data_IF_540158887467
#
_entry.id   IF_540158887467
#
_cell.length_a   1.000
_cell.length_b   1.000
_cell.length_c   1.000
_cell.angle_alpha   90.00
_cell.angle_beta   90.00
_cell.angle_gamma   90.00
#
_symmetry.space_group_name_H-M   'P 1'
#
loop_
_entity.id
_entity.type
_entity.pdbx_description
1 polymer ?
#
# COMPACT_ATOMS: atom_id res chain seq x y z
N UNK A 1 9.24 9.25 -1.42
CA UNK A 1 9.21 10.25 -0.12
C UNK A 1 8.79 11.70 -0.50
N UNK A 2 7.74 11.82 -0.42
CA UNK A 2 7.25 13.50 -0.46
C UNK A 2 6.20 13.42 -0.19
N UNK A 3 6.07 14.69 0.52
CA UNK A 3 4.79 15.33 1.06
C UNK A 3 3.56 15.27 0.51
N UNK A 4 2.78 15.18 1.59
CA UNK A 4 0.94 15.26 1.16
C UNK A 4 0.79 16.01 0.05
N UNK A 5 1.21 16.97 0.02
CA UNK A 5 0.75 18.32 -0.74
C UNK A 5 1.64 17.91 -1.95
N UNK A 6 3.15 17.84 -2.27
CA UNK A 6 3.37 17.65 -3.05
C UNK A 6 3.19 16.26 -3.96
N UNK A 7 2.76 15.53 -3.57
CA UNK A 7 1.95 14.14 -3.95
C UNK A 7 0.69 13.84 -4.66
N UNK A 8 -0.13 15.10 -4.13
CA UNK A 8 -1.46 15.03 -4.48
C UNK A 8 -1.15 16.78 -5.71
N UNK A 9 -0.61 16.86 -5.92
CA UNK A 9 -0.11 18.07 -7.18
C UNK A 9 0.21 17.50 -8.27
N UNK A 10 1.21 15.83 -7.71
CA UNK A 10 1.59 15.27 -8.83
C UNK A 10 0.56 14.56 -9.26
N UNK A 11 -0.36 13.84 -8.68
CA UNK A 11 -1.38 12.71 -8.82
C UNK A 11 -2.37 13.86 -9.81
N UNK A 12 -3.04 14.60 -9.19
CA UNK A 12 -3.86 15.52 -10.12
C UNK A 12 -3.43 16.16 -11.62
N UNK A 13 -2.32 16.25 -11.37
CA UNK A 13 -1.39 16.09 -12.96
C UNK A 13 -1.53 15.29 -13.68
N UNK A 14 -1.20 13.97 -13.22
CA UNK A 14 -1.04 12.76 -13.75
C UNK A 14 -2.96 12.70 -14.25
N UNK A 15 -3.77 13.05 -13.20
CA UNK A 15 -5.41 12.48 -14.41
C UNK A 15 -5.42 13.55 -14.87
N UNK A 16 -4.89 14.85 -15.05
CA UNK A 16 -5.36 15.70 -16.22
C UNK A 16 -4.73 15.14 -17.62
N UNK A 17 -3.54 14.53 -17.28
CA UNK A 17 -2.99 13.92 -18.09
C UNK A 17 -3.61 12.02 -19.02
N UNK A 18 -5.03 11.81 -18.17
CA UNK A 18 -5.63 10.85 -18.70
C UNK A 18 -4.95 9.62 -17.80
N UNK A 19 -3.67 9.64 -16.74
CA UNK A 19 -3.15 8.76 -16.21
C UNK A 19 -4.26 7.80 -15.38
N UNK A 20 -4.84 6.74 -15.58
CA UNK A 20 -5.74 5.92 -14.42
C UNK A 20 -4.90 5.02 -13.69
N UNK A 21 -3.50 4.56 -13.63
CA UNK A 21 -2.79 3.60 -12.88
C UNK A 21 -1.83 4.37 -12.18
N UNK A 22 -2.12 4.25 -11.21
CA UNK A 22 -1.23 5.36 -10.18
C UNK A 22 -1.52 4.32 -8.65
N UNK A 23 -0.29 4.63 -7.98
CA UNK A 23 0.13 3.54 -6.79
C UNK A 23 0.88 4.55 -5.74
N UNK A 24 0.34 5.24 -4.65
CA UNK A 24 0.85 5.70 -3.52
C UNK A 24 1.57 4.76 -2.37
N UNK A 25 3.11 4.84 -3.00
CA UNK A 25 3.64 3.95 -1.69
C UNK A 25 4.06 3.58 -0.46
N UNK A 26 4.05 3.18 0.51
CA UNK A 26 3.70 3.34 1.90
C UNK A 26 3.70 4.54 2.07
N UNK A 27 2.26 5.49 2.11
CA UNK A 27 2.33 6.70 2.39
C UNK A 27 1.92 6.72 4.32
N UNK A 28 1.49 5.64 4.80
CA UNK A 28 1.68 6.08 6.28
C UNK A 28 3.04 5.73 6.71
N UNK A 29 3.97 5.47 5.93
CA UNK A 29 5.45 5.35 6.56
C UNK A 29 6.35 6.41 6.93
N UNK A 30 6.98 6.63 8.09
CA UNK A 30 7.41 7.70 8.90
C UNK A 30 8.00 9.01 8.04
N UNK A 31 8.81 8.39 6.61
CA UNK A 31 9.16 9.10 5.75
C UNK A 31 8.25 10.06 4.76
N UNK A 32 6.85 9.90 4.62
CA UNK A 32 5.80 10.16 4.13
C UNK A 32 4.64 10.81 5.16
N UNK A 33 4.44 10.09 6.14
CA UNK A 33 3.42 10.17 7.81
C UNK A 33 2.05 11.24 7.39
N UNK A 34 1.40 10.37 5.94
CA UNK A 34 0.33 10.85 5.33
C UNK A 34 -0.49 10.15 6.44
N UNK A 35 -2.07 11.03 6.81
CA UNK A 35 -3.03 10.88 7.54
C UNK A 35 -3.80 10.10 6.75
N UNK A 36 -4.59 9.47 7.43
CA UNK A 36 -6.03 8.60 7.16
C UNK A 36 -6.64 9.37 6.84
N UNK A 37 -6.88 10.17 6.71
CA UNK A 37 -7.83 11.29 5.22
C UNK A 37 -7.38 11.67 4.23
N UNK A 38 -5.88 12.04 4.42
CA UNK A 38 -5.29 12.22 3.12
C UNK A 38 -5.19 11.07 2.01
N UNK A 39 -4.60 9.89 3.16
CA UNK A 39 -4.72 8.60 2.30
C UNK A 39 -5.88 8.30 1.19
N UNK A 40 -7.52 8.70 2.56
CA UNK A 40 -8.70 8.22 1.72
C UNK A 40 -8.87 9.24 0.58
N UNK A 41 -8.88 10.49 0.58
CA UNK A 41 -8.90 11.39 -0.54
C UNK A 41 -7.86 10.63 -1.65
N UNK A 42 -6.64 10.30 -1.89
CA UNK A 42 -5.94 10.05 -2.76
C UNK A 42 -6.89 8.52 -3.45
N UNK A 43 -7.24 8.00 -1.91
CA UNK A 43 -8.23 6.62 -2.94
C UNK A 43 -8.98 7.09 -3.61
N UNK A 44 -9.98 7.87 -3.34
CA UNK A 44 -10.74 8.68 -3.73
C UNK A 44 -10.83 9.01 -5.21
N UNK A 45 -10.03 9.96 -5.57
CA UNK A 45 -9.18 10.12 -6.69
C UNK A 45 -8.68 8.83 -8.02
N UNK A 46 -8.62 7.63 -7.20
CA UNK A 46 -8.39 6.50 -7.90
C UNK A 46 -7.01 6.33 -7.80
N UNK A 47 -6.15 6.71 -6.86
CA UNK A 47 -4.65 5.97 -6.61
C UNK A 47 -4.92 5.07 -5.47
N UNK A 48 -3.96 4.06 -5.64
CA UNK A 48 -3.87 2.92 -5.32
C UNK A 48 -3.02 3.20 -3.98
N UNK A 49 -3.13 2.53 -3.41
CA UNK A 49 -2.56 2.70 -1.68
C UNK A 49 -1.37 1.61 -1.76
N UNK A 50 -0.77 1.55 -1.58
CA UNK A 50 0.00 0.42 -1.09
C UNK A 50 0.75 0.30 0.22
N UNK A 51 0.60 -0.86 0.99
CA UNK A 51 0.95 -0.87 2.00
C UNK A 51 2.30 -2.11 1.92
N UNK A 52 3.58 -1.86 2.62
CA UNK A 52 4.99 -2.22 2.74
C UNK A 52 5.36 -3.08 3.87
N UNK A 53 5.92 -4.47 3.62
CA UNK A 53 6.50 -5.22 4.91
C UNK A 53 7.57 -4.62 5.34
N UNK A 54 8.40 -4.09 4.41
CA UNK A 54 9.59 -3.26 4.92
C UNK A 54 9.55 -2.30 5.98
N UNK A 55 8.07 -1.11 5.99
CA UNK A 55 7.85 -0.32 7.38
C UNK A 55 7.50 -1.08 8.30
N UNK A 56 7.15 -2.20 8.51
CA UNK A 56 7.01 -2.84 9.93
C UNK A 56 8.07 -3.45 10.71
N UNK A 57 9.64 -3.19 9.42
CA UNK A 57 10.76 -4.25 10.48
C UNK A 57 11.24 -2.60 11.23
N UNK A 58 12.11 -3.07 12.26
CA UNK A 58 12.89 -2.34 13.09
C UNK A 58 13.50 -0.88 12.40
N UNK A 59 13.66 -1.42 11.57
CA UNK A 59 15.08 -0.54 10.71
C UNK A 59 14.11 0.81 9.89
N UNK A 60 13.10 0.01 9.77
CA UNK A 60 12.49 1.37 8.74
C UNK A 60 11.29 1.59 9.34
N UNK A 61 11.04 2.49 10.67
CA UNK A 61 9.89 2.78 11.11
C UNK A 61 9.30 1.57 12.15
N UNK A 62 8.82 0.79 12.13
CA UNK A 62 8.56 -0.14 13.25
C UNK A 62 7.29 0.19 13.13
N UNK A 63 6.41 0.25 11.96
CA UNK A 63 4.79 0.59 11.56
C UNK A 63 3.47 -0.77 12.40
N UNK A 64 2.80 -0.48 13.30
CA UNK A 64 2.08 -1.72 13.51
C UNK A 64 1.21 -2.04 12.57
N UNK A 65 1.31 -3.56 12.44
CA UNK A 65 0.13 -3.84 11.33
C UNK A 65 -1.23 -3.35 11.21
N UNK A 66 -1.64 -3.30 12.39
CA UNK A 66 -2.79 -3.16 12.40
C UNK A 66 -3.03 -1.80 12.34
N UNK A 67 -1.98 -0.95 12.03
CA UNK A 67 -2.88 0.76 11.71
C UNK A 67 -2.40 0.31 9.96
N UNK A 68 -2.16 -0.84 9.33
CA UNK A 68 -2.12 -0.92 7.84
C UNK A 68 -3.50 -1.47 8.14
N UNK A 69 -4.27 -2.36 8.94
CA UNK A 69 -5.52 -2.60 8.32
C UNK A 69 -6.27 -1.62 9.07
N UNK A 70 -6.44 -0.69 9.89
CA UNK A 70 -7.36 0.47 9.82
C UNK A 70 -7.24 1.29 8.63
N UNK A 71 -5.83 1.45 8.40
CA UNK A 71 -6.11 2.15 6.58
C UNK A 71 -6.98 0.94 5.33
N UNK A 72 -6.73 -0.25 5.89
CA UNK A 72 -7.83 -0.68 4.56
C UNK A 72 -8.75 -0.67 4.82
N UNK A 73 -9.27 -1.00 5.83
CA UNK A 73 -10.87 -0.79 6.47
C UNK A 73 -11.51 0.42 5.87
N UNK A 74 -10.95 1.50 6.00
CA UNK A 74 -11.02 3.01 5.56
C UNK A 74 -11.21 3.19 4.18
N UNK A 75 -9.98 2.68 2.92
CA UNK A 75 -9.72 3.14 2.13
C UNK A 75 -10.35 1.97 1.10
N UNK A 76 -10.80 0.78 1.52
CA UNK A 76 -10.86 -0.43 1.07
C UNK A 76 -10.08 -1.30 0.27
N UNK A 77 -10.22 -3.14 0.66
CA UNK A 77 -9.01 -3.54 -0.21
C UNK A 77 -9.13 -3.74 -1.65
N UNK A 78 -10.20 -3.15 -2.24
CA UNK A 78 -10.39 -3.10 -3.89
C UNK A 78 -9.15 -1.61 -4.37
N UNK A 79 -8.91 -0.91 -3.14
CA UNK A 79 -7.80 0.01 -3.44
C UNK A 79 -6.63 0.20 -2.76
N UNK A 80 -6.52 -1.08 -2.16
CA UNK A 80 -5.12 -1.23 -1.56
C UNK A 80 -4.57 -2.09 -2.26
N UNK A 81 -3.29 -2.41 -2.44
CA UNK A 81 -2.11 -3.43 -2.73
C UNK A 81 -1.09 -3.62 -1.76
N UNK A 82 -0.41 -4.91 -1.62
CA UNK A 82 0.48 -5.22 -0.38
C UNK A 82 1.86 -5.46 -1.22
N UNK A 83 2.86 -4.91 -0.65
CA UNK A 83 4.50 -4.93 -1.36
C UNK A 83 4.96 -5.35 -0.13
N UNK A 84 6.50 -5.24 -0.39
CA UNK A 84 7.45 -5.87 0.56
C UNK A 84 8.49 -5.12 0.73
N UNK A 85 8.86 -3.96 -0.17
CA UNK A 85 10.06 -3.08 -0.17
C UNK A 85 11.19 -3.62 0.46
N UNK A 86 11.39 -4.63 0.08
CA UNK A 86 12.79 -5.47 0.60
C UNK A 86 13.66 -5.54 -0.05
N UNK A 87 14.80 -4.77 -0.61
CA UNK A 87 15.41 -4.20 -1.64
C UNK A 87 17.03 -4.53 -1.33
N UNK A 88 17.17 -4.50 -0.45
CA UNK A 88 18.75 -4.56 0.69
C UNK A 88 19.29 -6.36 0.67
N UNK A 89 20.19 -6.00 0.69
CA UNK A 89 20.96 -7.47 0.64
C UNK A 89 20.97 -8.13 2.01
N UNK A 90 20.61 -7.34 3.08
CA UNK A 90 20.51 -7.70 4.49
C UNK A 90 19.02 -7.78 4.47
N UNK A 91 18.06 -7.57 4.54
CA UNK A 91 16.83 -8.23 4.23
C UNK A 91 16.24 -9.39 3.52
N UNK A 92 15.39 -10.01 4.65
CA UNK A 92 14.88 -11.32 4.43
C UNK A 92 14.68 -11.13 2.83
N UNK A 93 14.57 -12.95 1.85
CA UNK A 93 13.75 -12.97 0.96
C UNK A 93 12.56 -12.28 0.99
N UNK A 94 12.04 -11.64 -0.38
CA UNK A 94 11.05 -11.10 -0.21
C UNK A 94 9.71 -11.61 -0.20
N UNK A 95 9.98 -12.72 -0.69
CA UNK A 95 9.04 -14.20 -0.85
C UNK A 95 8.43 -14.37 0.48
N UNK A 96 9.69 -14.94 1.57
CA UNK A 96 8.73 -14.52 3.38
C UNK A 96 8.48 -14.15 3.70
N UNK A 97 9.13 -12.20 3.24
CA UNK A 97 8.30 -11.08 3.83
C UNK A 97 7.12 -10.98 3.65
N UNK A 98 6.69 -11.49 2.47
CA UNK A 98 5.33 -11.43 1.51
C UNK A 98 3.98 -12.32 2.50
N UNK A 99 4.64 -13.47 2.98
CA UNK A 99 4.28 -14.53 3.90
C UNK A 99 3.81 -14.25 4.68
N UNK A 100 4.80 -13.64 5.85
CA UNK A 100 4.75 -12.93 6.84
C UNK A 100 4.01 -11.78 6.87
N UNK A 101 4.17 -10.73 6.35
CA UNK A 101 2.77 -9.76 5.90
C UNK A 101 1.15 -10.18 5.82
N UNK A 102 1.12 -11.09 4.84
CA UNK A 102 -0.04 -11.86 4.29
C UNK A 102 -0.53 -12.08 6.15
N UNK A 103 -0.34 -13.34 6.36
CA UNK A 103 -0.44 -13.61 8.20
C UNK A 103 -0.29 -12.52 8.69
N UNK A 104 0.28 -11.27 8.87
CA UNK A 104 -0.20 -10.39 9.66
C UNK A 104 -1.48 -9.66 9.54
N UNK A 105 -1.78 -9.55 7.94
CA UNK A 105 -3.00 -8.69 8.07
C UNK A 105 -3.86 -9.49 8.09
N UNK A 106 -4.31 -10.79 8.11
CA UNK A 106 -5.19 -11.92 8.70
C UNK A 106 -5.06 -11.81 9.57
N UNK A 107 -4.08 -12.01 10.70
CA UNK A 107 -4.18 -12.00 11.88
C UNK A 107 -4.92 -10.62 12.98
N UNK A 108 -4.52 -9.34 12.17
CA UNK A 108 -5.25 -8.57 12.74
C UNK A 108 -6.41 -8.03 11.58
N UNK A 109 -7.27 -8.77 11.20
CA UNK A 109 -8.40 -8.70 10.77
C UNK A 109 -8.99 -8.53 9.31
N UNK A 110 -7.77 -8.94 8.18
CA UNK A 110 -8.22 -8.86 7.15
C UNK A 110 -8.80 -10.06 6.95
N UNK A 111 -10.07 -10.17 6.09
CA UNK A 111 -10.34 -11.56 5.65
C UNK A 111 -9.35 -12.08 4.40
N UNK A 112 -9.39 -13.49 4.11
CA UNK A 112 -8.78 -14.23 2.82
C UNK A 112 -9.24 -13.43 1.62
N UNK A 113 -10.91 -12.89 1.63
CA UNK A 113 -10.58 -12.53 0.07
C UNK A 113 -10.34 -11.16 0.14
N UNK A 114 -10.36 -9.95 1.03
CA UNK A 114 -9.18 -9.00 1.36
C UNK A 114 -7.76 -9.14 0.38
N UNK A 115 -7.34 -10.10 1.02
CA UNK A 115 -5.91 -10.62 1.10
C UNK A 115 -5.44 -10.71 -0.52
N UNK A 116 -7.17 -11.60 -1.05
CA UNK A 116 -6.45 -12.04 -2.41
C UNK A 116 -6.63 -10.75 -3.55
N UNK A 117 -7.71 -9.86 -3.01
CA UNK A 117 -7.86 -8.27 -3.66
C UNK A 117 -6.31 -7.76 -3.67
N UNK A 118 -6.21 -7.43 -2.86
CA UNK A 118 -4.63 -6.75 -2.26
C UNK A 118 -3.36 -7.40 -2.86
N UNK A 119 -3.27 -8.88 -2.87
CA UNK A 119 -2.14 -9.18 -3.23
C UNK A 119 -2.41 -10.06 -4.90
N UNK A 120 -3.58 -9.78 -5.25
CA UNK A 120 -3.55 -10.50 -6.68
C UNK A 120 -3.98 -9.89 -7.50
N UNK A 121 -5.49 -9.18 -7.14
CA UNK A 121 -6.76 -9.16 -8.11
C UNK A 121 -6.26 -7.10 -8.73
N UNK A 122 -5.53 -6.64 -7.39
CA UNK A 122 -5.75 -5.06 -7.80
C UNK A 122 -4.11 -4.91 -8.65
N UNK A 123 -3.04 -5.82 -8.09
CA UNK A 123 -2.01 -5.99 -8.73
C UNK A 123 -1.81 -6.09 -10.40
N UNK A 124 -3.18 -7.13 -10.78
CA UNK A 124 -3.23 -7.78 -12.01
C UNK A 124 -3.88 -6.89 -12.94
N UNK A 125 -4.78 -6.14 -12.45
CA UNK A 125 -5.99 -5.04 -13.06
C UNK A 125 -4.57 -3.90 -13.12
N UNK A 126 -3.68 -3.86 -12.43
CA UNK A 126 -2.78 -2.51 -12.78
C UNK A 126 -1.98 -2.98 -13.98
N UNK A 127 -1.46 -4.01 -14.12
CA UNK A 127 -0.62 -4.61 -15.02
C UNK A 127 -1.43 -5.18 -15.96
N UNK A 128 -2.47 -5.04 -16.49
CA UNK A 128 -3.43 -5.45 -17.34
C UNK A 128 -2.93 -7.08 -17.46
N UNK A 129 -3.11 -7.74 -16.39
CA UNK A 129 -2.98 -9.34 -16.68
C UNK A 129 -3.73 -10.21 -16.10
N UNK A 130 -4.62 -10.68 -17.19
CA UNK A 130 -5.44 -11.76 -16.79
C UNK A 130 -5.35 -12.97 -15.91
N UNK A 131 -6.15 -13.19 -15.00
CA UNK A 131 -6.14 -13.82 -14.07
C UNK A 131 -6.43 -15.71 -13.92
#
# INVERSE_FOLDING_TARGET
>A
HMSYEESTKMFDAAIELGITKMVATHPLAELSRFTLDEIKELADKGVYIEHVYGTTMPRLGNMDPSDYVDCIKLVGAEKTILGTDLTQVWDINPALGMRIFIGQMLQFGCSPEEVEFMCKKNPAKLLDIEL
#
